data_IF_200636208916
#
_entry.id   IF_200636208916
#
_cell.length_a   1.000
_cell.length_b   1.000
_cell.length_c   1.000
_cell.angle_alpha   90.00
_cell.angle_beta   90.00
_cell.angle_gamma   90.00
#
_symmetry.space_group_name_H-M   'P 1'
#
loop_
_entity.id
_entity.type
_entity.pdbx_description
1 polymer ?
#
# COMPACT_ATOMS: atom_id res chain seq x y z
N UNK A 1 35.31 15.77 -5.60
CA UNK A 1 36.51 14.99 -4.41
C UNK A 1 36.19 14.03 -3.72
N UNK A 2 36.05 13.13 -3.52
CA UNK A 2 35.86 11.77 -2.66
C UNK A 2 34.69 11.96 -2.08
N UNK A 3 33.79 10.79 -2.66
CA UNK A 3 33.51 9.20 -1.73
C UNK A 3 33.00 9.06 -0.18
N UNK A 4 31.93 8.57 -0.21
CA UNK A 4 31.64 7.30 1.08
C UNK A 4 29.91 6.62 0.46
N UNK A 5 30.26 5.52 -0.75
CA UNK A 5 30.51 4.06 0.02
C UNK A 5 30.04 4.08 1.49
N UNK A 6 28.69 3.91 1.48
CA UNK A 6 28.49 2.73 2.40
C UNK A 6 27.55 1.48 2.36
N UNK A 7 27.55 0.85 1.65
CA UNK A 7 27.79 -0.48 2.19
C UNK A 7 26.12 -1.09 2.70
N UNK A 8 26.23 -2.21 0.96
CA UNK A 8 24.61 -3.18 1.41
C UNK A 8 25.16 -4.03 2.66
N UNK A 9 24.25 -3.99 3.59
CA UNK A 9 23.86 -5.54 4.10
C UNK A 9 22.55 -5.90 3.92
N UNK A 10 22.64 -7.41 3.46
CA UNK A 10 21.57 -8.09 3.31
C UNK A 10 20.41 -8.77 4.64
N UNK A 11 19.86 -9.87 4.12
CA UNK A 11 19.03 -10.41 5.38
C UNK A 11 17.76 -9.66 5.12
N UNK A 12 16.69 -9.78 5.41
CA UNK A 12 16.01 -11.32 5.56
C UNK A 12 15.05 -11.86 4.56
N UNK A 13 14.78 -12.58 3.54
CA UNK A 13 13.44 -13.10 3.81
C UNK A 13 13.15 -14.39 4.29
N UNK A 14 11.68 -13.98 5.36
CA UNK A 14 10.87 -14.68 5.84
C UNK A 14 9.96 -14.98 5.65
N UNK A 15 9.39 -15.81 4.43
CA UNK A 15 8.28 -16.79 3.98
C UNK A 15 8.34 -18.02 4.91
N UNK A 16 7.38 -17.65 5.80
CA UNK A 16 7.03 -19.43 6.09
C UNK A 16 5.02 -19.61 6.96
N UNK A 17 3.98 -19.71 6.20
CA UNK A 17 3.24 -20.46 7.17
C UNK A 17 1.62 -20.94 6.10
N UNK A 18 1.97 -21.80 5.50
CA UNK A 18 1.39 -22.42 4.35
C UNK A 18 0.57 -23.57 4.37
N UNK A 19 -0.83 -23.62 5.02
CA UNK A 19 -1.03 -24.75 5.58
C UNK A 19 -1.49 -26.12 4.55
N UNK A 20 -1.03 -27.26 4.87
CA UNK A 20 -1.46 -28.30 4.27
C UNK A 20 -0.69 -29.23 4.43
N UNK A 21 -1.56 -30.07 5.11
CA UNK A 21 -1.56 -31.28 5.35
C UNK A 21 -0.47 -32.83 5.26
N UNK A 22 -0.55 -33.79 6.50
CA UNK A 22 -0.11 -34.43 6.82
C UNK A 22 0.09 -35.50 5.31
N UNK A 23 1.14 -36.24 5.14
CA UNK A 23 1.27 -37.48 4.72
C UNK A 23 2.15 -38.37 4.90
N UNK A 24 2.23 -39.39 5.95
CA UNK A 24 3.34 -40.48 5.70
C UNK A 24 3.82 -41.00 4.66
N UNK A 25 5.09 -41.73 4.44
CA UNK A 25 5.98 -43.37 4.39
C UNK A 25 7.12 -42.77 3.20
N UNK A 26 7.77 -43.64 4.22
CA UNK A 26 8.93 -45.14 4.04
C UNK A 26 9.75 -44.91 2.47
N UNK A 27 10.84 -44.80 3.25
CA UNK A 27 12.51 -45.26 2.39
C UNK A 27 12.48 -46.54 1.68
N UNK A 28 13.04 -46.41 0.34
CA UNK A 28 13.76 -47.58 0.24
C UNK A 28 14.57 -47.38 -1.57
N UNK A 29 16.16 -47.96 -1.11
CA UNK A 29 16.74 -48.01 -2.55
C UNK A 29 17.68 -47.09 -3.55
N UNK A 30 18.14 -47.04 -3.73
CA UNK A 30 19.03 -46.01 -4.70
C UNK A 30 19.32 -46.68 -6.14
N UNK A 31 19.09 -45.65 -7.18
CA UNK A 31 18.72 -45.82 -8.73
C UNK A 31 19.18 -44.41 -9.49
N UNK A 32 19.57 -44.28 -10.10
CA UNK A 32 21.23 -44.26 -11.19
C UNK A 32 20.84 -42.56 -11.21
N UNK A 33 21.95 -41.61 -10.97
CA UNK A 33 21.88 -40.44 -10.99
C UNK A 33 21.72 -39.54 -12.29
N UNK A 34 20.42 -38.27 -12.00
CA UNK A 34 20.12 -37.46 -12.72
C UNK A 34 20.54 -36.76 -13.82
N UNK A 35 20.59 -36.89 -15.14
CA UNK A 35 21.14 -35.98 -16.24
C UNK A 35 20.45 -34.36 -15.83
N UNK A 36 21.28 -33.81 -15.82
CA UNK A 36 20.89 -32.54 -15.08
C UNK A 36 20.43 -31.61 -16.64
N UNK A 37 19.30 -31.25 -16.32
CA UNK A 37 17.73 -31.10 -17.16
C UNK A 37 18.10 -29.21 -17.03
N UNK A 38 18.81 -28.59 -17.82
CA UNK A 38 19.04 -27.27 -17.71
C UNK A 38 17.92 -26.26 -18.40
N UNK A 39 16.96 -25.80 -17.37
CA UNK A 39 16.04 -25.50 -17.20
C UNK A 39 15.99 -24.02 -17.80
N UNK A 40 15.20 -23.88 -18.68
CA UNK A 40 15.14 -22.24 -19.50
C UNK A 40 15.20 -20.85 -18.53
N UNK A 41 16.30 -20.05 -18.91
CA UNK A 41 16.56 -18.59 -17.91
C UNK A 41 14.88 -18.42 -18.00
N UNK A 42 14.47 -18.24 -16.71
CA UNK A 42 13.29 -17.29 -16.15
C UNK A 42 13.64 -15.96 -16.93
N UNK A 43 12.41 -15.73 -17.62
CA UNK A 43 12.11 -14.16 -18.13
C UNK A 43 12.04 -13.13 -16.80
N UNK A 44 12.43 -11.83 -16.94
CA UNK A 44 12.46 -11.17 -15.95
C UNK A 44 10.89 -10.73 -15.86
N UNK A 45 10.35 -10.80 -14.26
CA UNK A 45 9.13 -10.21 -14.31
C UNK A 45 8.89 -8.67 -14.54
N UNK A 46 7.98 -7.91 -14.91
CA UNK A 46 7.83 -6.89 -15.01
C UNK A 46 7.83 -6.10 -13.21
N UNK A 47 8.12 -4.91 -13.36
CA UNK A 47 8.52 -3.98 -12.14
C UNK A 47 6.55 -4.00 -11.74
N UNK A 48 6.40 -4.27 -10.36
CA UNK A 48 5.42 -3.71 -10.01
C UNK A 48 4.89 -2.78 -9.77
N UNK A 49 3.73 -2.15 -10.40
CA UNK A 49 3.09 -1.05 -10.44
C UNK A 49 1.60 -1.10 -10.35
N UNK A 50 1.15 0.55 -9.74
CA UNK A 50 -0.15 0.71 -8.82
C UNK A 50 -1.28 0.49 -10.05
N UNK A 51 -1.89 -0.03 -9.81
CA UNK A 51 -3.56 -0.14 -11.03
C UNK A 51 -3.79 1.11 -10.82
N UNK A 52 -4.71 1.55 -12.42
CA UNK A 52 -5.44 2.71 -12.59
C UNK A 52 -6.45 2.77 -11.56
N UNK A 53 -7.11 2.51 -10.66
CA UNK A 53 -8.05 2.63 -9.67
C UNK A 53 -7.34 3.12 -8.58
N UNK A 54 -6.20 3.02 -8.50
CA UNK A 54 -5.32 3.27 -6.96
C UNK A 54 -4.85 4.43 -7.52
N UNK A 55 -4.33 4.77 -8.27
CA UNK A 55 -3.90 6.10 -8.90
C UNK A 55 -4.85 7.14 -8.83
N UNK A 56 -5.95 6.56 -9.78
CA UNK A 56 -7.11 7.69 -9.53
C UNK A 56 -7.86 7.92 -8.15
N UNK A 57 -8.12 7.21 -7.36
CA UNK A 57 -7.96 7.17 -5.83
C UNK A 57 -7.45 7.68 -5.41
N UNK A 58 -5.94 7.41 -5.86
CA UNK A 58 -4.95 8.92 -5.02
C UNK A 58 -4.67 10.00 -5.48
N UNK A 59 -5.02 10.41 -6.53
CA UNK A 59 -5.21 11.67 -7.02
C UNK A 59 -6.50 12.49 -6.62
N UNK A 60 -7.42 11.94 -6.42
CA UNK A 60 -9.46 12.00 -6.01
C UNK A 60 -8.64 12.31 -4.96
N UNK A 61 -8.13 11.45 -3.67
CA UNK A 61 -7.95 11.78 -2.70
C UNK A 61 -6.68 13.45 -2.22
N UNK A 62 -5.84 13.25 -2.49
CA UNK A 62 -5.01 14.72 -3.14
C UNK A 62 -5.65 15.71 -3.09
N UNK A 63 -7.07 15.80 -4.39
CA UNK A 63 -7.54 17.26 -4.48
C UNK A 63 -8.62 17.14 -3.30
N UNK A 64 -9.10 16.34 -2.65
CA UNK A 64 -9.91 16.65 -1.55
C UNK A 64 -9.27 17.21 -0.57
N UNK A 65 -8.02 16.40 -0.40
CA UNK A 65 -7.21 17.10 1.65
C UNK A 65 -6.68 18.18 1.03
N UNK A 66 -6.23 18.90 -0.40
CA UNK A 66 -6.43 20.13 -0.57
C UNK A 66 -6.92 21.00 0.06
N UNK A 67 -8.67 20.80 -1.17
CA UNK A 67 -9.80 21.60 -0.86
C UNK A 67 -9.93 21.31 1.28
N UNK A 68 -10.17 20.50 1.22
CA UNK A 68 -9.92 20.89 2.77
C UNK A 68 -9.06 21.92 3.60
N UNK A 69 -7.84 21.79 3.59
CA UNK A 69 -6.76 22.12 3.72
C UNK A 69 -7.28 23.77 3.65
N UNK A 70 -7.42 23.96 2.74
CA UNK A 70 -7.75 25.43 1.60
C UNK A 70 -8.83 25.70 2.58
N UNK A 71 -9.35 25.41 3.31
CA UNK A 71 -10.83 25.85 4.29
C UNK A 71 -10.75 25.75 5.36
N UNK A 72 -9.36 25.83 6.12
CA UNK A 72 -9.25 25.18 6.98
C UNK A 72 -9.92 23.91 8.13
N UNK A 73 -10.71 23.08 7.30
CA UNK A 73 -11.29 21.83 7.53
C UNK A 73 -10.59 20.73 7.32
N UNK A 74 -9.19 20.62 7.50
CA UNK A 74 -8.46 19.16 7.13
C UNK A 74 -8.39 18.57 8.87
N UNK A 75 -9.13 17.41 8.54
CA UNK A 75 -9.00 16.84 10.36
C UNK A 75 -8.30 16.06 10.39
N UNK A 76 -7.31 15.71 11.68
CA UNK A 76 -6.22 15.22 11.36
C UNK A 76 -5.90 13.20 10.88
N UNK A 77 -6.87 12.58 10.92
CA UNK A 77 -6.92 11.22 10.48
C UNK A 77 -7.32 11.35 9.19
N UNK A 78 -7.81 12.72 8.64
CA UNK A 78 -7.68 12.44 6.96
C UNK A 78 -6.28 12.68 6.56
N UNK A 79 -5.35 13.73 7.47
CA UNK A 79 -3.96 13.91 7.29
C UNK A 79 -3.44 12.66 7.35
N UNK A 80 -3.61 11.61 8.55
CA UNK A 80 -2.95 10.09 8.62
C UNK A 80 -3.24 9.62 7.51
N UNK A 81 -4.79 9.32 7.31
CA UNK A 81 -5.34 8.64 6.00
C UNK A 81 -4.31 8.43 4.35
N UNK A 82 -3.90 9.83 4.43
CA UNK A 82 -3.26 10.23 3.04
C UNK A 82 -2.20 9.86 3.33
N UNK A 83 -1.57 10.25 4.68
CA UNK A 83 0.02 9.53 4.50
C UNK A 83 0.27 8.12 4.08
N UNK A 84 -0.82 7.53 4.84
CA UNK A 84 -0.91 6.21 4.50
C UNK A 84 -1.44 5.54 3.53
N UNK A 85 -2.05 6.11 2.64
CA UNK A 85 -2.37 5.54 1.18
C UNK A 85 -1.01 6.05 0.44
N UNK A 86 -0.37 7.29 0.61
CA UNK A 86 0.93 7.08 -0.27
C UNK A 86 2.45 6.14 0.33
N UNK A 87 2.08 5.38 1.50
CA UNK A 87 2.77 4.72 2.12
C UNK A 87 2.63 3.37 1.20
N UNK A 88 1.25 3.20 1.33
CA UNK A 88 0.86 2.20 0.61
C UNK A 88 1.28 1.88 -1.24
N UNK A 89 1.32 3.20 -1.52
CA UNK A 89 1.38 3.78 -2.88
C UNK A 89 2.98 2.89 -2.95
N UNK A 90 3.60 3.73 -2.48
CA UNK A 90 5.21 3.13 -2.66
C UNK A 90 5.80 1.14 -2.47
N UNK A 91 4.81 0.78 -1.64
CA UNK A 91 4.68 -0.33 -1.24
C UNK A 91 4.19 -1.10 -2.31
N UNK A 92 3.32 -0.63 -3.72
CA UNK A 92 2.48 -1.08 -4.26
C UNK A 92 1.53 -1.72 -3.87
N UNK A 93 0.38 -1.44 -2.87
CA UNK A 93 -0.49 -2.32 -1.98
C UNK A 93 -1.43 -1.44 -3.02
N UNK A 94 -2.38 -1.68 -3.83
CA UNK A 94 -3.17 -1.44 -4.01
C UNK A 94 -4.45 -1.50 -3.44
N UNK A 95 -4.82 -2.24 -2.42
CA UNK A 95 -5.78 -2.58 -2.14
C UNK A 95 -5.50 -1.75 -0.76
N UNK A 96 -4.63 -1.21 0.35
CA UNK A 96 -4.31 -0.12 1.00
C UNK A 96 -4.42 0.96 0.38
N UNK A 97 -3.84 1.44 -0.83
CA UNK A 97 -4.28 2.90 -1.85
C UNK A 97 -5.42 2.93 -1.74
N UNK A 98 -6.41 2.26 -2.65
CA UNK A 98 -8.08 2.48 -2.24
C UNK A 98 -8.80 2.83 -1.07
N UNK A 99 -8.52 1.45 -0.44
CA UNK A 99 -9.00 1.67 0.91
C UNK A 99 -8.40 3.08 2.07
N UNK A 100 -7.44 3.57 1.96
CA UNK A 100 -7.29 4.99 2.88
C UNK A 100 -7.29 6.03 1.46
N UNK A 101 -7.34 6.20 0.60
CA UNK A 101 -7.70 7.35 -0.17
C UNK A 101 -9.41 7.67 -0.03
N UNK A 102 -9.89 6.08 -0.43
CA UNK A 102 -11.61 6.36 0.07
C UNK A 102 -11.95 6.89 1.48
N UNK A 103 -11.37 6.61 2.45
CA UNK A 103 -11.72 6.99 3.32
C UNK A 103 -11.23 8.59 3.76
N UNK A 104 -9.76 8.88 3.06
CA UNK A 104 -9.25 10.02 3.10
C UNK A 104 -10.24 11.21 2.22
N UNK A 105 -11.20 10.63 1.34
CA UNK A 105 -12.30 11.76 0.06
C UNK A 105 -13.38 11.94 1.00
N UNK A 106 -14.14 10.69 1.66
CA UNK A 106 -15.31 10.62 2.39
C UNK A 106 -14.93 11.93 3.38
N UNK A 107 -14.11 11.77 4.24
CA UNK A 107 -13.34 12.15 5.58
C UNK A 107 -13.18 13.61 4.89
N UNK A 108 -12.88 14.14 4.11
CA UNK A 108 -12.76 15.51 3.55
C UNK A 108 -14.10 16.23 3.15
N UNK A 109 -14.79 15.25 2.25
CA UNK A 109 -16.17 15.66 2.41
C UNK A 109 -17.17 16.49 3.05
N UNK A 110 -16.57 15.54 4.00
CA UNK A 110 -17.66 15.42 5.00
C UNK A 110 -16.76 16.56 5.98
N UNK A 111 -15.92 16.83 6.56
CA UNK A 111 -15.15 18.40 6.74
C UNK A 111 -15.35 19.49 6.48
N UNK A 112 -15.61 19.47 4.84
CA UNK A 112 -15.71 21.08 4.12
C UNK A 112 -17.22 20.85 4.78
N UNK A 113 -18.34 19.85 4.21
CA UNK A 113 -19.60 20.47 4.47
C UNK A 113 -20.48 20.98 5.99
N UNK A 114 -19.24 19.94 6.80
CA UNK A 114 -19.35 20.65 8.02
C UNK A 114 -19.72 22.10 8.14
N UNK A 115 -18.44 23.19 7.42
CA UNK A 115 -18.43 24.54 7.86
C UNK A 115 -19.88 25.27 7.05
N UNK A 116 -20.86 24.76 6.29
CA UNK A 116 -21.66 24.95 5.78
C UNK A 116 -23.12 24.69 7.10
N UNK A 117 -22.67 24.18 8.23
CA UNK A 117 -23.88 23.99 8.89
C UNK A 117 -23.66 25.17 9.97
N UNK A 118 -25.17 25.38 10.45
CA UNK A 118 -25.08 26.85 11.25
C UNK A 118 -24.32 26.49 12.65
N UNK A 119 -23.72 27.64 13.13
CA UNK A 119 -23.11 27.77 14.34
C UNK A 119 -23.84 27.50 15.85
N UNK A 120 -23.63 27.47 16.75
CA UNK A 120 -24.73 27.76 17.84
C UNK A 120 -24.93 29.06 18.01
N UNK A 121 -24.64 30.13 17.36
CA UNK A 121 -24.57 31.39 17.68
C UNK A 121 -25.85 31.66 17.07
N UNK A 122 -25.88 30.91 15.86
CA UNK A 122 -27.56 31.43 15.19
C UNK A 122 -28.57 30.99 15.79
N UNK A 123 -28.70 30.54 16.84
CA UNK A 123 -30.00 30.03 17.50
C UNK A 123 -29.77 31.05 18.76
N UNK A 124 -28.85 31.95 18.95
CA UNK A 124 -29.06 32.95 19.99
C UNK A 124 -29.78 33.63 19.56
N UNK A 125 -30.62 34.21 20.57
CA UNK A 125 -31.70 35.54 19.57
C UNK A 125 -31.27 36.67 20.63
#
# INVERSE_FOLDING_TARGET
MSKLLIAVLAMSAVFMAGCASTATKTATAPAPAPVAVVAPAAKPAPAPTLSVDAQAALAEAKSYVAAAKSKDALWTKTAEAMTAAEAAAKAFDNAAVIKQATFAIETAKTSIAQLDLPSTNHFKK
#
